data_IF_218123064827
#
_entry.id   IF_218123064827
#
_cell.length_a   1.000
_cell.length_b   1.000
_cell.length_c   1.000
_cell.angle_alpha   90.00
_cell.angle_beta   90.00
_cell.angle_gamma   90.00
#
_symmetry.space_group_name_H-M   'P 1'
#
loop_
_entity.id
_entity.type
_entity.pdbx_description
1 polymer ?
#
# COMPACT_ATOMS: atom_id res chain seq x y z
N UNK A 1 -1.27 -16.30 -18.78
CA UNK A 1 -0.52 -16.34 -16.95
C UNK A 1 -0.20 -15.30 -16.76
N UNK A 2 -0.25 -15.52 -15.85
CA UNK A 2 0.32 -14.03 -14.60
C UNK A 2 1.99 -13.73 -15.27
N UNK A 3 2.49 -12.47 -15.35
CA UNK A 3 3.50 -12.33 -15.53
C UNK A 3 4.28 -12.64 -14.31
N UNK A 4 5.89 -13.45 -14.53
CA UNK A 4 6.77 -13.36 -13.34
C UNK A 4 6.96 -12.54 -12.15
N UNK A 5 6.90 -11.23 -12.80
CA UNK A 5 7.01 -9.73 -12.40
C UNK A 5 5.26 -9.83 -10.87
N UNK A 6 4.87 -10.20 -11.51
CA UNK A 6 3.14 -10.10 -10.28
C UNK A 6 3.49 -11.07 -8.76
N UNK A 7 3.62 -12.28 -9.65
CA UNK A 7 3.90 -13.47 -8.55
C UNK A 7 4.77 -12.90 -7.31
N UNK A 8 6.50 -12.11 -8.07
CA UNK A 8 7.58 -11.79 -7.13
C UNK A 8 6.73 -10.75 -6.18
N UNK A 9 6.06 -10.18 -7.06
CA UNK A 9 5.53 -8.65 -6.05
C UNK A 9 4.07 -8.78 -4.79
N UNK A 10 3.47 -10.43 -5.53
CA UNK A 10 2.37 -10.88 -4.58
C UNK A 10 3.13 -11.10 -3.94
N UNK A 11 4.07 -12.26 -3.84
CA UNK A 11 4.99 -13.31 -2.65
C UNK A 11 5.17 -12.08 -1.93
N UNK A 12 6.23 -10.76 -2.05
CA UNK A 12 6.88 -10.03 -1.26
C UNK A 12 5.57 -9.27 -0.43
N UNK A 13 4.27 -8.77 -0.84
CA UNK A 13 3.65 -8.28 0.23
C UNK A 13 3.24 -9.29 0.75
N UNK A 14 2.69 -10.69 -0.29
CA UNK A 14 2.02 -11.56 1.24
C UNK A 14 2.63 -12.15 2.57
N UNK A 15 3.95 -12.24 1.89
CA UNK A 15 4.74 -12.66 3.26
C UNK A 15 5.17 -11.97 4.22
N UNK A 16 5.16 -10.08 4.33
CA UNK A 16 5.08 -9.49 4.66
C UNK A 16 3.86 -9.15 5.44
N UNK A 17 3.57 -9.33 7.03
CA UNK A 17 2.16 -9.05 7.73
C UNK A 17 1.49 -8.19 7.47
N UNK A 18 2.53 -6.84 8.12
CA UNK A 18 2.45 -5.43 7.94
C UNK A 18 2.02 -4.62 6.65
N UNK A 19 2.72 -5.72 5.58
CA UNK A 19 2.67 -5.21 4.17
C UNK A 19 1.38 -5.43 3.77
N UNK A 20 0.74 -6.92 3.71
CA UNK A 20 -0.14 -7.58 3.55
C UNK A 20 -1.61 -6.77 3.97
N UNK A 21 -1.47 -6.38 4.94
CA UNK A 21 -2.64 -5.20 6.08
C UNK A 21 -2.58 -4.30 5.63
N UNK A 22 -1.80 -3.62 5.11
CA UNK A 22 -1.75 -2.14 4.74
C UNK A 22 -2.12 -1.95 3.32
N UNK A 23 -1.77 -3.51 2.13
CA UNK A 23 -2.31 -3.42 0.70
C UNK A 23 -3.69 -3.89 1.03
N UNK A 24 -4.06 -4.43 1.62
CA UNK A 24 -6.06 -4.89 2.14
C UNK A 24 -6.41 -3.61 2.25
N UNK A 25 -6.01 -2.74 2.85
CA UNK A 25 -6.64 -1.47 3.30
C UNK A 25 -6.87 -0.38 2.81
N UNK A 26 -5.45 -0.15 1.97
CA UNK A 26 -5.35 0.89 0.69
C UNK A 26 -6.41 0.39 -0.26
N UNK A 27 -6.92 2.34 -0.03
CA UNK A 27 -8.55 2.17 -0.77
C UNK A 27 -7.92 2.79 -2.37
N UNK A 28 -9.27 2.65 -3.16
CA UNK A 28 -9.34 2.93 -4.37
C UNK A 28 -8.88 4.31 -5.08
N UNK A 29 -9.19 5.64 -3.97
CA UNK A 29 -8.87 6.66 -4.34
C UNK A 29 -7.38 7.74 -3.25
N UNK A 30 -7.32 8.39 -3.87
CA UNK A 30 -6.30 9.20 -3.01
C UNK A 30 -6.32 9.41 -1.42
N UNK A 31 -5.30 8.98 -0.78
CA UNK A 31 -4.93 9.22 0.43
C UNK A 31 -3.77 9.67 0.61
N UNK A 32 -3.55 10.23 1.73
CA UNK A 32 -2.11 10.09 2.68
C UNK A 32 -2.03 9.00 3.72
N UNK A 33 -0.37 9.32 4.06
CA UNK A 33 0.08 8.33 4.90
C UNK A 33 -0.83 8.12 6.27
N UNK A 34 -1.04 9.56 6.55
CA UNK A 34 -1.68 9.92 8.17
C UNK A 34 -3.23 9.38 8.08
N UNK A 35 -4.01 9.99 6.83
CA UNK A 35 -5.18 9.19 6.95
C UNK A 35 -4.92 7.34 6.82
N UNK A 36 -4.61 6.92 6.25
CA UNK A 36 -4.26 5.42 6.01
C UNK A 36 -4.03 5.26 7.04
N UNK A 37 -2.62 5.11 7.83
CA UNK A 37 -2.59 5.21 8.74
C UNK A 37 -3.81 5.17 9.97
N UNK A 38 -4.29 6.65 10.11
CA UNK A 38 -5.56 6.48 11.41
C UNK A 38 -6.68 5.50 10.73
N UNK A 39 -6.93 5.25 9.58
CA UNK A 39 -7.76 4.06 9.25
C UNK A 39 -7.59 3.04 9.95
N UNK A 40 -6.09 2.41 9.37
CA UNK A 40 -5.34 1.17 9.86
C UNK A 40 -5.35 0.90 10.97
N UNK A 41 -5.27 2.00 11.78
CA UNK A 41 -4.90 1.84 13.52
C UNK A 41 -6.36 1.64 14.32
N UNK A 42 -7.35 2.40 13.30
CA UNK A 42 -8.83 1.94 13.66
C UNK A 42 -9.62 0.91 13.80
N UNK A 43 -9.30 0.40 12.31
CA UNK A 43 -10.04 -0.62 11.94
C UNK A 43 -9.54 -1.52 11.55
N UNK A 44 -8.02 -2.12 11.82
CA UNK A 44 -7.02 -3.25 11.59
C UNK A 44 -6.51 -3.40 13.01
N UNK A 45 -5.97 -4.92 12.60
CA UNK A 45 -4.65 -5.33 13.99
C UNK A 45 -3.50 -4.70 14.43
N UNK A 46 -3.31 -3.82 13.32
CA UNK A 46 -1.80 -3.23 13.65
C UNK A 46 -2.31 -1.83 14.27
N UNK A 47 -1.05 -1.73 15.13
CA UNK A 47 -0.73 -0.05 15.48
C UNK A 47 0.80 0.38 15.05
N UNK A 48 0.26 1.27 13.61
CA UNK A 48 1.12 1.65 13.05
C UNK A 48 1.67 3.36 13.14
N UNK A 49 2.65 3.51 13.22
CA UNK A 49 3.34 5.15 13.10
C UNK A 49 3.32 5.74 12.19
N UNK A 50 3.06 6.88 12.07
CA UNK A 50 3.23 7.77 10.95
C UNK A 50 4.72 7.54 10.27
N UNK A 51 5.92 6.88 10.85
CA UNK A 51 7.03 6.56 10.14
C UNK A 51 6.83 5.75 9.26
N UNK A 52 6.18 4.21 10.16
CA UNK A 52 6.15 2.96 9.52
C UNK A 52 5.24 3.44 8.09
N UNK A 53 3.98 4.00 8.31
CA UNK A 53 3.25 3.75 7.55
C UNK A 53 3.80 4.87 6.17
N UNK A 54 4.65 5.99 6.14
CA UNK A 54 5.71 6.37 4.84
C UNK A 54 6.52 5.32 4.56
N UNK A 55 7.12 4.51 5.07
CA UNK A 55 7.86 3.75 4.61
C UNK A 55 7.39 2.48 3.70
N UNK A 56 6.35 2.02 4.50
CA UNK A 56 5.16 1.08 3.54
C UNK A 56 4.82 1.62 2.14
N UNK A 57 4.38 3.09 1.66
CA UNK A 57 3.79 3.82 0.95
C UNK A 57 4.82 3.61 0.17
N UNK A 58 6.14 4.21 0.36
CA UNK A 58 7.41 4.86 -0.12
C UNK A 58 7.83 3.26 -0.89
N UNK A 59 8.09 2.24 -0.53
CA UNK A 59 8.29 0.71 -0.99
C UNK A 59 7.13 0.78 -1.79
N UNK A 60 5.83 0.25 -1.18
CA UNK A 60 4.65 -0.08 -2.87
C UNK A 60 4.95 1.41 -3.49
N UNK A 61 5.53 2.23 -3.57
CA UNK A 61 5.87 3.14 -4.73
C UNK A 61 6.78 2.81 -5.55
N UNK A 62 8.21 2.32 -4.77
CA UNK A 62 8.89 1.66 -5.64
C UNK A 62 8.75 0.22 -6.16
N UNK A 63 8.11 -0.40 -6.04
CA UNK A 63 7.14 -1.60 -6.70
C UNK A 63 6.15 -2.01 -7.20
N UNK A 64 5.80 -0.69 -7.36
CA UNK A 64 4.86 0.19 -8.84
C UNK A 64 3.51 -0.06 -8.34
N UNK A 65 3.07 -0.58 -7.21
CA UNK A 65 2.17 -0.58 -6.59
C UNK A 65 0.95 0.96 -6.22
N UNK A 66 1.89 1.39 -5.67
CA UNK A 66 1.15 3.00 -5.48
C UNK A 66 1.66 3.24 -6.31
N UNK A 67 1.23 4.76 -7.20
CA UNK A 67 1.82 6.38 -7.38
C UNK A 67 1.79 7.13 -6.80
N UNK A 68 2.79 8.07 -6.51
CA UNK A 68 2.58 9.83 -5.50
C UNK A 68 1.88 10.45 -6.72
N UNK A 69 0.98 11.29 -6.14
CA UNK A 69 0.36 12.54 -7.53
C UNK A 69 0.62 13.64 -7.29
N UNK A 70 1.63 13.92 -5.61
CA UNK A 70 2.35 15.27 -5.34
C UNK A 70 3.58 15.01 -5.19
N UNK A 71 4.66 14.48 -5.57
CA UNK A 71 6.09 14.41 -5.33
C UNK A 71 6.93 15.54 -4.60
N UNK A 72 6.34 16.32 -5.11
CA UNK A 72 6.99 17.63 -4.37
C UNK A 72 6.26 18.50 -3.13
N UNK A 73 5.16 17.79 -2.98
CA UNK A 73 5.20 17.96 -0.91
C UNK A 73 5.91 17.26 -0.26
N UNK A 74 6.81 17.55 0.69
CA UNK A 74 7.61 16.35 1.33
C UNK A 74 6.54 16.31 2.51
N UNK A 75 5.07 16.88 2.75
CA UNK A 75 4.23 16.57 4.00
C UNK A 75 3.01 15.69 3.73
N UNK A 76 2.24 15.96 2.48
CA UNK A 76 1.51 15.62 2.67
C UNK A 76 0.79 14.75 1.08
N UNK A 77 2.16 14.33 0.64
CA UNK A 77 2.35 13.41 -0.02
C UNK A 77 0.70 12.25 -0.19
N UNK A 78 0.08 12.17 -1.31
CA UNK A 78 -1.22 11.50 -2.08
C UNK A 78 -0.68 10.55 -2.55
N UNK A 79 -0.92 9.20 -2.18
CA UNK A 79 -1.12 7.61 -2.95
C UNK A 79 -1.83 7.22 -3.76
N UNK A 80 -2.47 7.06 -4.69
CA UNK A 80 -3.02 5.88 -5.42
C UNK A 80 -2.34 4.60 -5.75
N UNK A 81 -3.74 4.02 -5.79
CA UNK A 81 -3.05 2.27 -5.71
C UNK A 81 -3.31 2.29 -7.27
N UNK A 82 -2.13 1.69 -8.00
CA UNK A 82 -1.88 1.63 -9.27
C UNK A 82 -2.94 0.41 -9.64
N UNK A 83 -3.12 -0.31 -11.04
CA UNK A 83 -4.13 -1.47 -11.62
C UNK A 83 -2.90 -3.08 -11.03
N UNK A 84 -1.87 -2.45 -11.59
CA UNK A 84 -0.63 -3.63 -10.65
C UNK A 84 -1.47 -4.05 -8.85
N UNK A 85 -1.07 -3.01 -8.46
CA UNK A 85 -1.80 -3.02 -6.55
C UNK A 85 -2.95 -3.19 -6.39
N UNK A 86 -4.22 -2.90 -7.71
CA UNK A 86 -5.26 -3.56 -6.93
C UNK A 86 -5.52 -4.85 -7.46
N UNK A 87 -5.24 -6.08 -8.33
CA UNK A 87 -4.99 -7.12 -8.67
C UNK A 87 -4.21 -7.37 -7.91
N UNK A 88 -3.22 -7.46 -6.79
CA UNK A 88 -2.78 -7.82 -5.85
C UNK A 88 -3.59 -7.85 -4.55
N UNK A 89 -4.00 -6.88 -4.58
CA UNK A 89 -5.11 -6.31 -3.29
C UNK A 89 -6.03 -7.71 -3.34
N UNK A 90 -6.78 -7.82 -4.29
CA UNK A 90 -8.04 -8.09 -4.73
C UNK A 90 -7.79 -9.89 -4.70
N UNK A 91 -6.65 -10.68 -4.91
CA UNK A 91 -6.49 -11.71 -4.97
C UNK A 91 -6.27 -12.11 -3.28
N UNK A 92 -6.15 -11.30 -2.34
CA UNK A 92 -6.25 -11.54 -0.92
C UNK A 92 -7.96 -11.62 -0.53
N UNK A 93 -8.54 -11.60 -1.55
CA UNK A 93 -9.91 -11.17 -1.27
C UNK A 93 -10.93 -12.58 -1.95
N UNK A 94 -9.99 -13.11 -2.92
CA UNK A 94 -10.46 -14.13 -3.39
C UNK A 94 -10.21 -15.40 -2.86
#
# INVERSE_FOLDING_TARGET
MENPKFWKTYSWVNLGSQRKEVMKLLPDKPITAEELRKKINEKGPLNLSLREMSRHLTSFLEQGLTECLNPEDPYNRLYMITSMGKKIRDSFFA
#
